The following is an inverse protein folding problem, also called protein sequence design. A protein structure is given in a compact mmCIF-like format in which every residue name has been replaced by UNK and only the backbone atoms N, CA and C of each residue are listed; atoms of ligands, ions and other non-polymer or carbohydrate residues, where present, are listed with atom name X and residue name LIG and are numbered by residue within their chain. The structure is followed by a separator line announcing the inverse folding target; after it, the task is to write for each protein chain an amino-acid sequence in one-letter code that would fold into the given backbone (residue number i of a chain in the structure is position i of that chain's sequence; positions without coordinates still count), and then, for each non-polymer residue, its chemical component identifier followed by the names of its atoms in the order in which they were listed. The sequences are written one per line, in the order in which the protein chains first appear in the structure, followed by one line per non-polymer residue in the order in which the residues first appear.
data_IF_130050288399
#
_entry.id   IF_130050288399
#
_cell.length_a   1.000
_cell.length_b   1.000
_cell.length_c   1.000
_cell.angle_alpha   90.00
_cell.angle_beta   90.00
_cell.angle_gamma   90.00
#
_symmetry.space_group_name_H-M   'P 1'
#
loop_
_entity.id
_entity.type
_entity.pdbx_description
1 polymer ?
#
# COMPACT_ATOMS: atom_id res chain seq x y z
N UNK A 1 6.74 3.24 -14.44
CA UNK A 1 5.40 3.04 -15.56
C UNK A 1 3.79 3.16 -15.04
N UNK A 2 4.12 1.95 -14.59
CA UNK A 2 2.14 2.14 -13.73
C UNK A 2 1.63 2.66 -12.53
N UNK A 3 2.59 3.00 -11.89
CA UNK A 3 2.32 4.22 -10.71
C UNK A 3 2.23 5.50 -11.57
N UNK A 4 3.18 6.20 -12.26
CA UNK A 4 2.85 7.02 -12.87
C UNK A 4 2.01 7.52 -13.62
N UNK A 5 1.43 6.43 -14.27
CA UNK A 5 0.14 6.70 -15.21
C UNK A 5 -1.17 6.61 -13.93
N UNK A 6 -0.95 5.77 -13.10
CA UNK A 6 -2.13 5.79 -11.71
C UNK A 6 -2.72 7.28 -11.26
N UNK A 7 -1.10 7.64 -10.77
CA UNK A 7 -1.34 9.12 -10.45
C UNK A 7 -1.99 10.60 -11.40
N UNK A 8 -1.08 10.06 -12.97
CA UNK A 8 -1.43 11.12 -13.69
C UNK A 8 -3.19 11.22 -13.87
N UNK A 9 -3.92 9.91 -13.86
CA UNK A 9 -5.09 9.42 -14.23
C UNK A 9 -5.88 10.25 -12.76
N UNK A 10 -5.41 9.62 -11.87
CA UNK A 10 -6.55 10.30 -10.35
C UNK A 10 -5.99 11.72 -10.17
N UNK A 11 -5.22 12.38 -10.62
CA UNK A 11 -4.86 14.00 -10.47
C UNK A 11 -5.60 14.59 -11.76
N UNK A 12 -5.67 13.92 -12.97
CA UNK A 12 -6.49 14.33 -13.93
C UNK A 12 -8.09 14.06 -13.51
N UNK A 13 -8.43 13.39 -12.53
CA UNK A 13 -10.06 13.63 -11.86
C UNK A 13 -10.15 14.46 -10.52
N UNK A 14 -8.84 15.72 -10.18
CA UNK A 14 -8.88 15.94 -9.07
C UNK A 14 -8.57 15.11 -7.52
N UNK A 15 -8.23 14.19 -7.97
CA UNK A 15 -7.74 13.24 -6.39
C UNK A 15 -6.37 13.46 -5.99
N UNK A 16 -5.84 14.61 -5.09
CA UNK A 16 -4.45 14.51 -4.83
C UNK A 16 -3.93 13.38 -4.74
N UNK A 17 -2.94 13.25 -5.26
CA UNK A 17 -2.04 11.78 -4.41
C UNK A 17 -0.67 11.81 -4.24
N UNK A 18 0.05 11.18 -3.07
CA UNK A 18 1.28 11.14 -2.94
C UNK A 18 1.70 9.79 -2.83
N UNK A 19 3.16 9.16 -3.42
CA UNK A 19 3.45 8.08 -3.78
C UNK A 19 4.96 7.51 -3.20
N UNK A 20 4.31 6.52 -2.64
CA UNK A 20 5.89 5.43 -1.90
C UNK A 20 6.47 4.47 -2.67
N UNK A 21 7.04 4.30 -2.43
CA UNK A 21 8.11 2.94 -3.40
C UNK A 21 8.94 2.59 -2.46
N UNK A 22 8.72 0.64 -2.07
CA UNK A 22 9.39 -0.44 -1.60
C UNK A 22 10.16 -0.97 -2.72
N UNK A 23 11.23 -1.61 -1.74
CA UNK A 23 12.18 -2.20 -2.86
C UNK A 23 11.90 -3.68 -3.25
N UNK A 24 12.07 -3.99 -4.16
CA UNK A 24 11.46 -5.44 -4.68
C UNK A 24 11.84 -6.56 -3.78
N UNK A 25 10.86 -7.00 -4.25
CA UNK A 25 11.34 -8.45 -3.07
C UNK A 25 10.36 -8.71 -2.12
N UNK A 26 10.05 -10.05 -1.78
CA UNK A 26 10.04 -10.24 0.45
C UNK A 26 10.54 -9.73 1.40
N UNK A 27 11.79 -9.25 0.92
CA UNK A 27 12.46 -9.02 2.26
C UNK A 27 12.16 -8.03 2.43
N UNK A 28 11.55 -7.02 1.65
CA UNK A 28 10.72 -5.48 2.17
C UNK A 28 9.70 -5.64 2.98
N UNK A 29 9.21 -6.97 3.08
CA UNK A 29 7.72 -7.35 3.87
C UNK A 29 8.02 -7.05 5.05
N UNK A 30 8.56 -6.10 5.69
CA UNK A 30 9.33 -6.18 7.15
C UNK A 30 8.35 -4.99 8.06
N UNK A 31 8.32 -5.04 9.25
CA UNK A 31 7.63 -4.24 10.33
C UNK A 31 9.11 -2.72 10.10
N UNK A 32 9.70 -2.90 9.86
CA UNK A 32 11.14 -1.56 9.57
C UNK A 32 10.06 -0.99 8.47
N UNK A 33 9.83 -1.51 7.27
CA UNK A 33 9.33 -1.18 6.21
C UNK A 33 7.84 0.07 6.52
N UNK A 34 7.23 -1.25 7.51
CA UNK A 34 5.99 -0.73 7.93
C UNK A 34 6.10 0.82 8.61
N UNK A 35 7.24 0.86 9.24
CA UNK A 35 7.44 2.19 10.17
C UNK A 35 7.87 3.00 9.14
N UNK A 36 8.55 2.91 8.22
CA UNK A 36 8.99 3.98 7.01
C UNK A 36 7.59 4.61 6.33
N UNK A 37 6.72 3.21 6.15
CA UNK A 37 5.68 3.83 5.82
C UNK A 37 4.84 4.67 6.58
N UNK A 38 4.57 4.94 7.80
CA UNK A 38 4.05 5.42 9.04
C UNK A 38 4.33 7.17 8.87
N UNK A 39 6.00 7.37 9.18
CA UNK A 39 6.52 8.07 8.89
C UNK A 39 6.18 9.07 8.12
N UNK A 40 6.39 8.12 6.75
CA UNK A 40 5.81 8.84 5.84
C UNK A 40 4.34 9.63 5.47
N UNK A 41 3.41 8.64 5.88
CA UNK A 41 1.69 9.41 5.93
C UNK A 41 1.87 10.26 7.09
N UNK A 42 2.39 10.00 8.53
CA UNK A 42 2.60 11.61 9.03
C UNK A 42 2.96 12.88 8.23
N UNK A 43 3.83 12.44 7.89
CA UNK A 43 4.90 13.43 6.95
C UNK A 43 3.69 14.48 6.26
N UNK A 44 2.75 13.27 5.57
CA UNK A 44 2.39 14.34 4.69
C UNK A 44 0.53 14.51 5.05
N UNK A 45 0.65 14.53 6.68
CA UNK A 45 -0.47 14.70 7.36
C UNK A 45 -1.94 13.52 6.96
N UNK A 46 -1.50 12.57 6.81
CA UNK A 46 -2.76 11.71 6.25
C UNK A 46 -3.63 11.67 7.59
N UNK A 47 -4.86 11.91 6.90
CA UNK A 47 -6.08 11.50 8.06
C UNK A 47 -6.89 10.22 7.83
N UNK A 48 -7.72 9.55 8.60
CA UNK A 48 -8.84 8.48 8.77
C UNK A 48 -9.17 8.24 7.84
N UNK A 49 -9.81 9.23 6.78
CA UNK A 49 -10.84 9.43 5.59
C UNK A 49 -9.85 9.24 4.28
N UNK A 50 -8.45 9.38 4.29
CA UNK A 50 -7.58 8.76 3.03
C UNK A 50 -7.65 7.42 2.63
N UNK A 51 -7.32 7.36 1.07
CA UNK A 51 -7.61 6.14 1.15
C UNK A 51 -5.87 5.65 0.88
N UNK A 52 -5.50 4.23 1.27
CA UNK A 52 -4.42 3.47 0.88
C UNK A 52 -4.23 2.66 -0.81
N UNK A 53 -3.78 2.95 -1.32
CA UNK A 53 -4.00 2.02 -2.77
C UNK A 53 -2.54 1.23 -2.88
N UNK A 54 -2.78 0.12 -2.37
CA UNK A 54 -1.29 -0.90 -3.02
C UNK A 54 -1.30 -1.62 -4.48
N UNK A 55 -0.60 -0.49 -4.93
CA UNK A 55 -0.19 -1.58 -6.46
C UNK A 55 1.05 -1.90 -6.62
N UNK A 56 0.64 -2.68 -6.62
CA UNK A 56 1.91 -4.18 -6.76
C UNK A 56 1.32 -5.95 -7.05
N UNK A 57 2.34 -6.00 -6.37
CA UNK A 57 2.19 -7.87 -6.34
C UNK A 57 1.57 -8.08 -5.13
N UNK A 58 1.91 -9.41 -4.39
CA UNK A 58 1.49 -9.79 -3.62
C UNK A 58 2.15 -9.50 -2.14
N UNK A 59 3.48 -9.06 -1.68
CA UNK A 59 4.33 -8.29 -1.37
C UNK A 59 3.57 -7.01 -0.79
N UNK A 60 3.24 -5.83 -2.19
CA UNK A 60 3.09 -4.66 -1.49
C UNK A 60 1.63 -4.63 -1.00
N UNK A 61 0.52 -5.76 -1.64
CA UNK A 61 -0.76 -5.87 -0.87
C UNK A 61 -0.87 -6.36 0.50
N UNK A 62 0.33 -7.01 1.06
CA UNK A 62 0.31 -7.63 2.09
C UNK A 62 1.02 -6.69 3.41
N UNK A 63 2.16 -6.16 2.97
CA UNK A 63 2.49 -4.92 3.50
C UNK A 63 1.84 -3.47 3.49
N UNK A 64 1.37 -2.67 2.40
CA UNK A 64 0.09 -1.67 2.33
C UNK A 64 -1.39 -1.97 3.08
N UNK A 65 -1.13 -3.28 3.10
CA UNK A 65 -2.79 -3.73 3.90
C UNK A 65 -2.63 -3.80 5.48
N UNK A 66 -1.09 -4.23 5.94
CA UNK A 66 -1.08 -4.24 7.11
C UNK A 66 -0.97 -3.15 7.57
N UNK A 67 -0.53 -1.81 6.75
CA UNK A 67 -0.25 -0.61 7.21
C UNK A 67 -1.50 -0.12 7.50
N UNK A 68 -2.36 -0.16 6.27
CA UNK A 68 -4.19 0.55 6.29
C UNK A 68 -4.69 -0.13 7.85
N UNK A 69 -4.32 -1.34 7.88
CA UNK A 69 -5.08 -2.04 9.54
C UNK A 69 -5.29 -1.56 10.67
N UNK A 70 -3.88 -0.73 10.86
CA UNK A 70 -2.76 -0.41 12.14
C UNK A 70 -2.59 1.25 12.07
N UNK A 71 -2.41 1.68 10.89
CA UNK A 71 -2.23 3.24 10.91
C UNK A 71 -3.75 4.05 11.15
N UNK A 72 -3.32 4.57 12.48
CA UNK A 72 -4.54 5.38 13.02
C UNK A 72 -5.55 4.05 13.28
N UNK A 73 -5.61 3.14 13.65
CA UNK A 73 -6.27 1.80 13.86
C UNK A 73 -7.47 1.61 12.48
N UNK A 74 -6.72 1.77 11.69
CA UNK A 74 -7.61 1.73 10.13
C UNK A 74 -7.93 2.72 9.61
N UNK A 75 -7.66 2.59 8.18
CA UNK A 75 -8.03 3.36 7.17
C UNK A 75 -8.40 2.61 5.96
N UNK A 76 -9.01 3.35 5.28
CA UNK A 76 -9.86 2.80 3.74
C UNK A 76 -8.74 2.43 3.07
N UNK A 77 -8.80 0.98 2.03
CA UNK A 77 -7.67 0.56 1.38
C UNK A 77 -8.38 -0.15 0.64
N UNK A 78 -7.24 0.17 -0.93
CA UNK A 78 -7.76 -0.43 -2.00
C UNK A 78 -6.45 -1.44 -2.68
N UNK A 79 -6.72 -2.44 -2.95
CA UNK A 79 -5.45 -3.41 -3.70
C UNK A 79 -6.00 -2.93 -4.90
N UNK A 80 -4.61 -2.82 -6.38
CA UNK A 80 -4.64 -3.18 -7.85
C UNK A 80 -3.30 -4.02 -7.95
N UNK A 81 -3.69 -5.37 -7.57
CA UNK A 81 -2.77 -6.46 -7.80
C UNK A 81 -2.15 -6.36 -9.44
N UNK A 82 -0.60 -6.65 -9.47
CA UNK A 82 -0.29 -6.34 -10.91
C UNK A 82 0.32 -7.85 -10.89
N UNK A 83 0.47 -8.91 -10.43
CA UNK A 83 0.92 -10.32 -10.39
C UNK A 83 -0.11 -11.16 -10.44
N UNK A 84 -0.05 -12.34 -11.43
CA UNK A 84 -1.10 -13.38 -11.32
C UNK A 84 -1.48 -13.81 -10.47
N UNK A 85 -0.54 -14.55 -9.31
CA UNK A 85 -0.72 -14.97 -8.17
C UNK A 85 -1.61 -13.74 -6.99
N UNK A 86 -1.26 -12.75 -7.29
CA UNK A 86 -1.71 -11.92 -6.40
C UNK A 86 -3.28 -11.25 -6.91
N UNK A 87 -3.55 -11.53 -8.03
CA UNK A 87 -4.85 -11.15 -8.43
C UNK A 87 -5.93 -12.45 -8.24
N UNK A 88 -5.62 -13.94 -8.37
CA UNK A 88 -5.93 -14.97 -8.02
C UNK A 88 -6.26 -15.62 -6.16
N UNK A 89 -5.18 -14.57 -5.38
CA UNK A 89 -4.85 -15.42 -4.34
C UNK A 89 -4.95 -14.19 -3.17
N UNK A 90 -4.01 -13.11 -3.20
CA UNK A 90 -3.84 -11.78 -2.31
C UNK A 90 -5.23 -10.89 -2.09
N UNK A 91 -6.15 -11.12 -2.97
CA UNK A 91 -6.93 -10.39 -3.30
C UNK A 91 -8.05 -10.41 -2.48
N UNK A 92 -8.32 -11.57 -1.91
CA UNK A 92 -9.32 -12.60 -1.72
C UNK A 92 -8.53 -12.75 0.30
N UNK A 93 -9.74 -12.60 0.93
CA UNK A 93 -9.60 -13.28 1.90
C UNK A 93 -9.37 -11.78 3.10
N UNK A 94 -8.41 -10.81 2.80
CA UNK A 94 -8.20 -9.55 3.57
C UNK A 94 -7.02 -10.11 4.26
N UNK A 95 -6.18 -10.90 4.44
CA UNK A 95 -5.25 -11.40 4.65
C UNK A 95 -4.34 -9.75 4.35
N UNK A 96 -3.48 -9.77 5.97
CA UNK A 96 -2.07 -9.02 5.59
C UNK A 96 -0.93 -9.34 6.52
N UNK A 97 0.34 -8.95 6.27
CA UNK A 97 1.29 -9.51 7.08
C UNK A 97 2.41 -9.04 6.65
N UNK A 98 3.17 -8.82 8.06
CA UNK A 98 5.20 -8.62 7.98
C UNK A 98 5.57 -9.65 8.48
N UNK A 99 6.55 -9.66 7.68
CA UNK A 99 7.83 -11.06 8.23
C UNK A 99 8.28 -10.52 9.37
N UNK A 100 8.90 -11.26 10.40
CA UNK A 100 9.53 -11.28 11.23
C UNK A 100 11.10 -11.77 11.24
N UNK A 101 12.02 -10.88 11.92
CA UNK A 101 13.37 -11.70 11.26
C UNK A 101 13.79 -13.35 12.11
#
# INVERSE_FOLDING_TARGET
LQSHQAQVTMEAEGIPTHQFFIPPGEQSKTLENAQHIYTWLADHKAERGHLIVALGGGVVGDLAGYVAATYLRGMPFAQVPTSMLAMMDASIGGKTAVDLP
#
